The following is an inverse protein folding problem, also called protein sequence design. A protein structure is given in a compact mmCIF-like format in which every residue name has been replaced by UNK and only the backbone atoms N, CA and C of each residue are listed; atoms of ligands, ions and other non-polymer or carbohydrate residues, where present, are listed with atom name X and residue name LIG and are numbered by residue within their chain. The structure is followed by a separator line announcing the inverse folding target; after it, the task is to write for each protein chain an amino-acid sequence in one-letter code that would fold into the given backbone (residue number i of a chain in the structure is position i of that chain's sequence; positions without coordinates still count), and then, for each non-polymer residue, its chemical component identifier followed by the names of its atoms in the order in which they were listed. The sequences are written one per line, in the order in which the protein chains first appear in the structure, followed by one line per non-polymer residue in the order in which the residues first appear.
data_IF_705441340880
#
_entry.id   IF_705441340880
#
_cell.length_a   1.000
_cell.length_b   1.000
_cell.length_c   1.000
_cell.angle_alpha   90.00
_cell.angle_beta   90.00
_cell.angle_gamma   90.00
#
_symmetry.space_group_name_H-M   'P 1'
#
loop_
_entity.id
_entity.type
_entity.pdbx_description
1 polymer ?
#
# COMPACT_ATOMS: atom_id res chain seq x y z
N UNK A 1 5.39 4.44 -8.90
CA UNK A 1 5.74 3.82 -8.66
C UNK A 1 5.47 2.64 -7.92
N UNK A 2 4.50 2.64 -7.77
CA UNK A 2 3.46 1.47 -7.03
C UNK A 2 3.23 0.34 -8.47
N UNK A 3 3.32 1.14 -9.45
CA UNK A 3 3.15 0.02 -10.93
C UNK A 3 3.95 -0.40 -11.25
N UNK A 4 5.11 -0.56 -10.47
CA UNK A 4 6.44 -1.31 -10.65
C UNK A 4 6.12 -2.64 -10.25
N UNK A 5 5.78 -2.43 -8.94
CA UNK A 5 5.34 -3.62 -7.79
C UNK A 5 3.90 -4.46 -8.79
N UNK A 6 3.06 -3.46 -9.01
CA UNK A 6 1.99 -4.00 -9.84
C UNK A 6 2.30 -4.61 -11.46
N UNK A 7 4.01 -4.44 -11.82
CA UNK A 7 4.44 -4.99 -12.92
C UNK A 7 5.46 -6.12 -12.52
N UNK A 8 5.27 -6.96 -11.21
CA UNK A 8 6.00 -7.97 -10.63
C UNK A 8 4.76 -9.16 -11.23
N UNK A 9 3.57 -9.03 -10.71
CA UNK A 9 2.64 -9.65 -10.71
C UNK A 9 2.05 -9.85 -11.67
N UNK A 10 2.74 -9.54 -13.08
CA UNK A 10 2.30 -10.30 -14.29
C UNK A 10 2.05 -11.97 -14.36
N UNK A 11 1.90 -12.69 -13.40
CA UNK A 11 2.09 -13.99 -13.68
C UNK A 11 0.39 -14.76 -13.39
N UNK A 12 -0.15 -15.38 -13.97
CA UNK A 12 -1.56 -15.90 -13.99
C UNK A 12 -1.42 -16.37 -12.38
N UNK A 13 -2.42 -15.88 -12.18
CA UNK A 13 -2.67 -15.31 -10.51
C UNK A 13 -2.51 -14.62 -9.69
N UNK A 14 -2.42 -13.23 -10.08
CA UNK A 14 -2.11 -11.74 -9.73
C UNK A 14 -2.17 -11.89 -7.60
N UNK A 15 -3.70 -12.82 -7.80
CA UNK A 15 -3.79 -12.53 -5.88
C UNK A 15 -3.15 -13.45 -5.23
N UNK A 16 -3.36 -14.48 -5.42
CA UNK A 16 -2.42 -15.59 -4.70
C UNK A 16 -0.64 -15.33 -4.57
N UNK A 17 -0.12 -14.70 -5.70
CA UNK A 17 1.03 -14.20 -5.82
C UNK A 17 1.74 -13.22 -5.20
N UNK A 18 0.32 -12.39 -4.78
CA UNK A 18 0.98 -10.95 -3.69
C UNK A 18 0.63 -12.08 -1.88
N UNK A 19 -0.58 -12.76 -2.47
CA UNK A 19 -1.20 -12.92 -0.63
C UNK A 19 0.46 -13.85 -0.28
N UNK A 20 1.21 -14.56 -1.04
CA UNK A 20 2.35 -15.88 -1.11
C UNK A 20 3.89 -15.21 -0.73
N UNK A 21 3.84 -13.68 -1.14
CA UNK A 21 4.50 -13.06 -1.35
C UNK A 21 4.24 -11.70 0.25
N UNK A 22 3.25 -11.33 0.37
CA UNK A 22 3.15 -10.77 1.54
C UNK A 22 3.41 -11.52 2.71
N UNK A 23 2.74 -12.90 2.74
CA UNK A 23 2.77 -13.77 3.87
C UNK A 23 4.43 -14.03 4.37
N UNK A 24 5.01 -14.19 3.17
CA UNK A 24 6.59 -14.56 3.11
C UNK A 24 7.76 -13.39 3.87
N UNK A 25 6.79 -12.29 3.34
CA UNK A 25 7.20 -11.16 4.26
C UNK A 25 7.15 -10.72 5.95
N UNK A 26 6.05 -10.93 6.11
CA UNK A 26 5.10 -11.18 7.75
C UNK A 26 5.65 -12.23 8.34
N UNK A 27 6.42 -13.30 7.71
CA UNK A 27 6.55 -14.76 8.60
C UNK A 27 8.29 -14.46 8.56
N UNK A 28 8.95 -13.42 7.47
CA UNK A 28 10.41 -13.23 8.18
C UNK A 28 10.24 -12.34 8.97
N UNK A 29 9.87 -11.34 8.76
CA UNK A 29 10.02 -10.11 9.63
C UNK A 29 9.67 -10.77 11.39
N UNK A 30 8.49 -11.61 11.49
CA UNK A 30 8.04 -11.83 12.60
C UNK A 30 9.14 -13.89 12.91
N UNK A 31 9.92 -13.45 12.52
CA UNK A 31 11.15 -14.76 12.57
C UNK A 31 12.09 -13.94 13.09
N UNK A 32 12.55 -12.16 13.33
CA UNK A 32 13.07 -11.74 13.79
C UNK A 32 13.97 -10.92 13.03
N UNK A 33 13.90 -11.31 11.13
CA UNK A 33 15.03 -10.62 10.09
C UNK A 33 14.69 -9.01 10.35
N UNK A 34 16.25 -8.70 10.36
CA UNK A 34 16.01 -7.04 10.10
C UNK A 34 15.32 -6.34 8.71
N UNK A 35 15.44 -4.90 9.33
CA UNK A 35 15.38 -4.59 7.69
C UNK A 35 16.46 -4.88 6.58
N UNK A 36 17.39 -4.49 6.73
CA UNK A 36 18.51 -4.69 5.72
C UNK A 36 18.71 -6.44 5.43
N UNK A 37 17.81 -7.30 6.22
CA UNK A 37 18.10 -9.03 5.77
C UNK A 37 16.90 -9.19 4.91
N UNK A 38 15.75 -8.33 5.28
CA UNK A 38 14.91 -8.36 4.28
C UNK A 38 14.97 -7.56 2.77
N UNK A 39 15.48 -6.52 2.86
CA UNK A 39 16.00 -5.90 1.41
C UNK A 39 16.66 -6.81 1.10
N UNK A 40 18.25 -7.19 1.47
CA UNK A 40 18.62 -8.09 0.58
C UNK A 40 18.17 -9.31 0.18
N UNK A 41 16.75 -10.28 0.80
CA UNK A 41 16.81 -11.32 0.47
C UNK A 41 15.57 -10.68 -0.65
N UNK A 42 14.73 -9.80 -0.77
CA UNK A 42 13.97 -9.10 -1.66
C UNK A 42 14.66 -8.55 -2.93
N UNK A 43 16.04 -8.44 -3.00
CA UNK A 43 17.01 -7.71 -3.75
C UNK A 43 17.61 -9.45 -4.50
N UNK A 44 17.82 -11.06 -3.91
CA UNK A 44 17.48 -11.57 -4.25
C UNK A 44 16.41 -12.10 -5.64
N UNK A 45 15.30 -11.90 -4.37
CA UNK A 45 14.21 -12.18 -5.79
C UNK A 45 13.96 -11.69 -6.84
N UNK A 46 14.56 -10.58 -6.96
CA UNK A 46 14.70 -9.36 -8.28
C UNK A 46 15.51 -10.42 -9.02
N UNK A 47 16.70 -10.92 -8.77
CA UNK A 47 17.34 -12.14 -9.67
C UNK A 47 17.00 -12.53 -10.29
N UNK A 48 15.44 -13.34 -9.92
CA UNK A 48 14.77 -14.17 -10.32
C UNK A 48 13.77 -13.38 -11.88
N UNK A 49 13.75 -11.88 -11.99
CA UNK A 49 13.23 -11.70 -13.01
C UNK A 49 13.58 -11.41 -14.52
N UNK A 50 13.34 -11.36 -15.66
CA UNK A 50 13.46 -11.39 -16.43
C UNK A 50 14.43 -9.80 -16.87
N UNK A 51 15.97 -9.52 -17.08
CA UNK A 51 16.96 -9.18 -17.31
C UNK A 51 16.35 -7.08 -17.25
N UNK A 52 15.38 -6.93 -17.98
CA UNK A 52 14.68 -5.81 -18.43
C UNK A 52 13.88 -5.20 -17.13
N UNK A 53 13.49 -6.00 -15.85
CA UNK A 53 12.84 -5.82 -14.62
C UNK A 53 14.12 -5.70 -13.72
N UNK A 54 15.26 -6.05 -13.71
CA UNK A 54 16.02 -6.81 -12.51
C UNK A 54 16.84 -5.45 -11.84
N UNK A 55 17.65 -4.64 -12.42
CA UNK A 55 18.47 -3.68 -12.01
C UNK A 55 17.19 -2.87 -11.83
N UNK A 56 15.98 -1.92 -12.05
CA UNK A 56 14.49 -1.67 -11.95
C UNK A 56 14.40 -2.20 -10.04
N UNK A 57 13.55 -3.57 -9.70
CA UNK A 57 13.98 -4.32 -8.92
C UNK A 57 14.53 -4.23 -7.65
N UNK A 58 16.01 -4.39 -7.87
CA UNK A 58 17.07 -4.02 -7.00
C UNK A 58 17.34 -2.57 -6.55
N UNK A 59 17.36 -1.91 -6.96
CA UNK A 59 17.22 -0.54 -6.87
C UNK A 59 15.87 0.16 -6.06
N UNK A 60 14.80 -0.33 -6.38
CA UNK A 60 13.49 -0.09 -5.76
C UNK A 60 13.11 -0.54 -4.31
N UNK A 61 13.69 -1.91 -4.03
CA UNK A 61 13.60 -2.72 -2.73
C UNK A 61 13.77 -2.09 -2.09
N UNK A 62 15.34 -1.40 -1.63
CA UNK A 62 15.69 -0.85 -0.41
C UNK A 62 15.09 0.37 -0.03
N UNK A 63 13.84 0.85 -0.88
CA UNK A 63 12.54 2.33 -0.87
C UNK A 63 11.37 1.53 -0.52
N UNK A 64 11.05 0.20 -1.06
CA UNK A 64 9.80 -0.67 -0.80
C UNK A 64 10.04 -0.84 0.67
N UNK A 65 10.86 -1.78 0.96
CA UNK A 65 10.97 -3.01 2.19
C UNK A 65 10.69 -1.91 3.62
N UNK A 66 10.99 -0.85 3.67
CA UNK A 66 10.68 -0.38 5.01
C UNK A 66 9.02 -0.10 5.18
N UNK A 67 8.66 0.39 4.18
CA UNK A 67 7.28 0.83 4.31
C UNK A 67 6.50 -0.25 4.43
N UNK A 68 6.90 -1.39 3.44
CA UNK A 68 5.79 -2.92 3.70
C UNK A 68 6.52 -3.17 5.10
N UNK A 69 7.17 -3.23 5.62
CA UNK A 69 7.48 -3.24 7.29
C UNK A 69 6.75 -2.46 8.20
N UNK A 70 6.45 -1.22 7.45
CA UNK A 70 5.54 -0.68 8.81
C UNK A 70 3.88 -1.67 8.18
N UNK A 71 3.60 -2.05 7.55
CA UNK A 71 2.16 -2.87 7.67
C UNK A 71 2.37 -3.97 8.21
N UNK A 72 3.35 -4.69 7.98
CA UNK A 72 3.79 -5.74 8.75
C UNK A 72 3.47 -5.03 10.81
N UNK A 73 4.24 -4.31 11.08
CA UNK A 73 4.33 -3.86 11.87
C UNK A 73 2.68 -3.21 12.77
N UNK A 74 1.86 -3.18 11.86
CA UNK A 74 0.39 -2.33 12.34
C UNK A 74 -0.44 -3.77 12.28
N UNK A 75 0.33 -4.96 12.06
CA UNK A 75 -0.42 -6.66 11.25
C UNK A 75 -1.76 -5.97 10.48
N UNK A 76 -1.28 -5.46 9.21
CA UNK A 76 -2.35 -5.29 8.39
C UNK A 76 -2.87 -6.50 7.44
N UNK A 77 -4.12 -6.78 7.52
CA UNK A 77 -3.94 -8.75 6.65
C UNK A 77 -3.56 -8.44 5.85
N UNK A 78 -3.87 -9.89 5.46
CA UNK A 78 -2.52 -10.47 4.02
C UNK A 78 -3.81 -9.38 2.86
N UNK A 79 -4.98 -10.11 2.90
CA UNK A 79 -6.08 -9.31 1.89
C UNK A 79 -6.47 -8.51 2.08
N UNK A 80 -6.03 -7.51 2.89
CA UNK A 80 -6.24 -6.09 2.99
C UNK A 80 -5.01 -5.50 1.91
N UNK A 81 -3.60 -5.55 2.06
CA UNK A 81 -2.50 -5.66 1.58
C UNK A 81 -2.53 -5.49 0.19
N UNK A 82 -3.29 -7.26 -0.09
CA UNK A 82 -3.39 -7.43 -1.72
C UNK A 82 -4.53 -6.94 -2.19
N UNK A 83 -5.50 -6.34 -1.77
CA UNK A 83 -6.32 -5.71 -2.26
C UNK A 83 -6.81 -3.88 -2.60
N UNK A 84 -5.69 -3.49 -1.29
CA UNK A 84 -5.28 -2.05 -1.64
C UNK A 84 -4.37 -2.25 -2.89
N UNK A 85 -3.43 -3.16 -2.92
CA UNK A 85 -2.19 -3.38 -4.28
C UNK A 85 -3.42 -3.86 -5.51
N UNK A 86 -4.46 -4.04 -5.21
CA UNK A 86 -5.08 -3.94 -6.65
C UNK A 86 -4.86 -5.66 -7.31
N UNK A 87 -4.41 -6.33 -6.44
CA UNK A 87 -4.26 -8.01 -6.95
C UNK A 87 -4.99 -8.81 -6.58
N UNK A 88 -5.96 -8.19 -5.17
CA UNK A 88 -7.21 -9.31 -5.23
C UNK A 88 -8.52 -8.51 -5.41
N UNK A 89 -9.75 -8.90 -5.54
CA UNK A 89 -10.96 -8.46 -5.54
C UNK A 89 -11.41 -9.24 -3.95
N UNK A 90 -11.46 -9.03 -2.73
CA UNK A 90 -12.18 -8.78 -1.77
C UNK A 90 -12.91 -7.87 -1.09
N UNK A 91 -14.04 -8.27 -0.92
CA UNK A 91 -14.78 -7.25 0.29
C UNK A 91 -14.11 -6.93 1.71
N UNK A 92 -13.95 -5.77 1.76
CA UNK A 92 -12.73 -5.43 2.98
C UNK A 92 -14.18 -5.42 4.46
N UNK A 93 -13.70 -6.39 5.45
CA UNK A 93 -13.72 -6.34 6.74
C UNK A 93 -14.30 -5.20 7.94
N UNK A 94 -14.55 -4.91 8.70
CA UNK A 94 -15.29 -3.59 9.39
C UNK A 94 -14.44 -2.94 10.16
N UNK A 95 -14.07 -2.05 10.14
CA UNK A 95 -13.82 -0.52 11.52
C UNK A 95 -12.62 -0.23 11.47
N UNK A 96 -11.81 -1.16 12.10
CA UNK A 96 -10.47 -1.00 11.75
C UNK A 96 -9.45 -0.94 10.60
N UNK A 97 -10.44 -1.39 9.66
CA UNK A 97 -9.89 -1.12 8.16
C UNK A 97 -10.28 -0.14 7.30
N UNK A 98 -10.71 0.99 7.86
CA UNK A 98 -10.98 2.50 7.69
C UNK A 98 -9.62 3.00 8.17
N UNK A 99 -9.09 2.64 8.99
CA UNK A 99 -7.27 3.38 9.63
C UNK A 99 -6.34 2.76 8.96
N UNK A 100 -6.24 1.55 8.92
CA UNK A 100 -5.47 0.57 8.16
C UNK A 100 -5.61 1.24 6.51
N UNK A 101 -6.86 1.00 5.82
CA UNK A 101 -7.05 1.80 4.66
C UNK A 101 -6.29 3.06 4.66
N UNK A 102 -6.43 3.83 5.12
CA UNK A 102 -6.05 5.40 4.94
C UNK A 102 -4.46 5.41 5.50
N UNK A 103 -3.85 4.60 6.29
CA UNK A 103 -2.66 4.92 6.17
C UNK A 103 -1.65 4.44 5.26
N UNK A 104 -2.20 2.95 4.97
CA UNK A 104 -1.61 2.20 4.12
C UNK A 104 -1.71 3.16 2.60
N UNK A 105 -2.56 3.87 2.36
CA UNK A 105 -2.45 4.82 1.05
C UNK A 105 -2.04 5.92 1.40
N UNK A 106 -1.48 6.80 2.44
CA UNK A 106 -0.69 7.89 2.66
C UNK A 106 0.64 6.97 2.62
N UNK A 107 0.93 6.26 2.99
CA UNK A 107 2.49 5.32 2.98
C UNK A 107 2.92 5.68 1.53
N UNK A 108 1.95 5.40 0.32
CA UNK A 108 2.22 5.31 -0.88
C UNK A 108 1.92 6.61 -1.92
N UNK A 109 1.21 7.45 -1.09
CA UNK A 109 1.40 8.97 -1.72
C UNK A 109 2.53 9.31 -1.95
N UNK A 110 3.31 9.21 -1.63
CA UNK A 110 5.14 9.75 -2.08
C UNK A 110 5.06 9.10 -3.26
N UNK A 111 4.97 8.15 -3.51
CA UNK A 111 5.49 7.08 -4.82
C UNK A 111 4.13 7.69 -5.61
N UNK A 112 3.43 8.27 -5.98
CA UNK A 112 2.85 8.35 -6.98
C UNK A 112 3.80 9.41 -8.03
N UNK A 113 3.38 9.00 -9.11
CA UNK A 113 4.04 9.90 -10.54
C UNK A 113 3.83 11.24 -10.88
N UNK A 114 5.11 11.93 -10.98
CA UNK A 114 5.20 13.45 -10.66
C UNK A 114 4.00 13.47 -12.09
N UNK A 115 3.20 14.53 -11.67
CA UNK A 115 1.43 14.86 -12.59
C UNK A 115 0.13 13.72 -12.56
N UNK A 116 0.66 12.63 -11.28
CA UNK A 116 -0.54 12.01 -11.03
C UNK A 116 -1.53 12.98 -10.69
N UNK A 117 -2.89 12.36 -11.12
CA UNK A 117 -3.59 13.32 -10.15
C UNK A 117 -4.11 12.44 -9.10
N UNK A 118 -4.05 13.59 -7.99
CA UNK A 118 -4.10 12.43 -6.60
C UNK A 118 -5.62 12.69 -5.92
N UNK A 119 -6.93 13.46 -7.13
CA UNK A 119 -7.86 13.20 -7.00
C UNK A 119 -9.08 12.33 -7.45
N UNK A 120 -8.32 11.68 -8.49
CA UNK A 120 -8.63 10.25 -9.75
C UNK A 120 -8.12 9.07 -8.21
N UNK A 121 -6.63 9.32 -8.33
CA UNK A 121 -5.96 8.20 -6.46
C UNK A 121 -6.94 8.04 -6.23
N UNK A 122 -7.30 9.18 -5.23
CA UNK A 122 -8.04 9.13 -4.03
C UNK A 122 -9.53 8.19 -4.27
N UNK A 123 -10.41 9.25 -5.54
CA UNK A 123 -11.50 8.45 -5.62
C UNK A 123 -11.58 7.04 -6.14
N UNK A 124 -10.33 6.42 -6.43
CA UNK A 124 -10.22 5.27 -6.79
C UNK A 124 -10.27 3.95 -5.75
N UNK A 125 -10.12 4.61 -4.75
CA UNK A 125 -9.89 3.86 -3.20
C UNK A 125 -11.70 3.70 -3.23
N UNK A 126 -12.22 4.38 -3.42
CA UNK A 126 -13.57 4.13 -2.67
C UNK A 126 -14.48 3.11 -4.15
N UNK A 127 -14.07 2.25 -5.24
CA UNK A 127 -13.91 1.19 -5.67
C UNK A 127 -13.39 -0.06 -4.90
N UNK A 128 -13.18 -0.06 -3.86
CA UNK A 128 -12.37 -1.52 -3.15
C UNK A 128 -13.41 -1.27 -1.98
N UNK A 129 -14.36 -0.32 -1.38
CA UNK A 129 -15.25 -0.21 -0.54
C UNK A 129 -16.66 -1.04 -0.95
N UNK A 130 -17.51 -1.74 -0.12
CA UNK A 130 -18.81 -2.21 -0.50
C UNK A 130 -19.80 -0.89 -0.64
N UNK A 131 -20.33 -2.13 -2.13
CA UNK A 131 -21.33 -0.69 -2.68
C UNK A 131 -22.39 -0.06 -1.53
N UNK A 132 -22.99 -0.07 -0.64
CA UNK A 132 -23.36 0.63 0.21
C UNK A 132 -22.29 1.53 1.33
N UNK A 133 -21.33 1.52 0.89
CA UNK A 133 -20.06 2.58 1.60
C UNK A 133 -19.63 3.77 0.57
N UNK A 134 -19.64 3.11 -1.00
CA UNK A 134 -18.93 3.69 -1.92
C UNK A 134 -19.33 5.32 -1.90
N UNK A 135 -20.52 5.63 -1.92
CA UNK A 135 -21.10 6.91 -1.83
C UNK A 135 -20.53 7.89 -0.54
N UNK A 136 -20.47 7.48 0.80
CA UNK A 136 -20.02 7.80 2.21
C UNK A 136 -18.43 8.19 1.52
N UNK A 137 -17.75 7.12 0.44
CA UNK A 137 -16.27 6.99 0.18
C UNK A 137 -16.26 8.66 -0.69
N UNK A 138 -16.94 8.85 -1.63
CA UNK A 138 -17.05 9.64 -2.37
C UNK A 138 -17.10 10.76 -2.00
N UNK A 139 -17.60 10.95 -1.02
CA UNK A 139 -18.66 12.59 -0.85
C UNK A 139 -17.24 12.70 0.55
N UNK A 140 -16.85 11.79 1.01
CA UNK A 140 -15.60 11.87 2.07
C UNK A 140 -14.51 12.34 1.29
N UNK A 141 -13.79 12.23 0.37
CA UNK A 141 -12.44 12.50 -0.63
C UNK A 141 -13.03 13.74 -1.21
N UNK A 142 -14.09 13.88 -2.32
CA UNK A 142 -14.66 15.23 -2.00
C UNK A 142 -14.46 16.82 -0.83
N UNK A 143 -14.99 16.16 0.58
CA UNK A 143 -15.31 16.96 1.54
C UNK A 143 -13.55 17.42 1.71
N UNK A 144 -12.69 16.77 1.79
CA UNK A 144 -11.54 16.45 2.92
C UNK A 144 -10.42 16.54 1.43
N UNK A 145 -10.48 16.74 -0.03
CA UNK A 145 -9.55 17.22 -0.55
C UNK A 145 -8.52 18.17 -0.56
N UNK A 146 -9.04 18.80 -0.07
CA UNK A 146 -8.03 20.22 -0.07
C UNK A 146 -7.13 20.30 1.10
N UNK A 147 -7.93 19.28 2.87
CA UNK A 147 -7.40 19.27 3.76
C UNK A 147 -6.22 18.23 3.63
N UNK A 148 -6.30 16.96 2.52
CA UNK A 148 -5.34 15.89 2.30
C UNK A 148 -4.52 16.92 1.80
N UNK A 149 -4.46 17.56 0.28
CA UNK A 149 -2.78 18.26 -0.13
C UNK A 149 -2.54 19.09 0.99
N UNK A 150 -3.48 19.78 2.05
CA UNK A 150 -2.01 20.47 3.39
C UNK A 150 -1.72 19.84 4.01
N UNK A 151 -1.63 18.39 4.37
CA UNK A 151 -1.14 17.63 5.31
C UNK A 151 -0.40 16.71 4.52
N UNK A 152 -0.34 16.72 3.36
CA UNK A 152 0.82 16.62 2.30
C UNK A 152 2.02 17.34 2.28
N UNK A 153 1.45 18.70 2.01
CA UNK A 153 2.63 19.67 1.93
C UNK A 153 2.93 19.97 3.36
N UNK A 154 2.33 20.18 4.12
CA UNK A 154 2.94 19.57 5.54
C UNK A 154 3.75 18.83 6.15
N UNK A 155 3.88 17.50 5.14
CA UNK A 155 4.66 16.48 5.48
C UNK A 155 4.39 15.42 6.91
N UNK A 156 3.02 15.81 6.84
CA UNK A 156 2.26 14.49 7.90
C UNK A 156 2.76 13.43 7.68
N UNK A 157 2.72 12.74 8.38
CA UNK A 157 2.87 10.99 8.36
C UNK A 157 1.75 10.38 8.31
N UNK A 158 1.73 9.05 7.65
CA UNK A 158 0.15 8.36 7.28
C UNK A 158 -0.17 8.61 8.49
N UNK A 159 -0.01 8.45 9.75
CA UNK A 159 -0.69 8.20 10.60
C UNK A 159 -1.25 9.77 11.22
N UNK A 160 -0.32 11.12 11.05
CA UNK A 160 -0.88 12.20 11.30
C UNK A 160 -1.70 12.84 10.21
N UNK A 161 -2.15 12.11 8.75
CA UNK A 161 -2.83 12.30 8.20
C UNK A 161 -4.14 11.61 8.47
N UNK A 162 -3.81 10.38 8.66
CA UNK A 162 -5.15 9.91 9.45
C UNK A 162 -6.15 10.09 10.43
N UNK A 163 -5.34 10.82 11.18
CA UNK A 163 -5.71 11.19 12.80
C UNK A 163 -6.22 12.37 12.22
N UNK A 164 -5.58 13.07 11.71
CA UNK A 164 -6.34 14.68 11.48
C UNK A 164 -7.89 14.69 10.48
N UNK A 165 -7.62 13.29 9.55
CA UNK A 165 -9.01 12.81 8.91
C UNK A 165 -9.86 12.50 9.70
N UNK A 166 -10.07 11.92 10.79
CA UNK A 166 -10.96 11.81 12.00
C UNK A 166 -11.01 9.93 11.55
N UNK A 167 -10.24 9.70 10.78
CA UNK A 167 -10.53 8.29 10.47
C UNK A 167 -9.60 7.12 11.47
N UNK A 168 -8.63 7.50 11.89
CA UNK A 168 -7.88 7.06 13.03
C UNK A 168 -7.67 7.38 14.62
N UNK A 169 -8.18 6.54 15.53
CA UNK A 169 -8.28 7.56 16.77
C UNK A 169 -6.72 8.12 16.94
N UNK A 170 -6.98 9.10 18.06
CA UNK A 170 -5.33 9.80 18.45
C UNK A 170 -4.96 8.89 19.20
#
# INVERSE_FOLDING_TARGET
MFILIINVFTLDNQCSSCEVSVQELYDSYESGAGEQQLITYFQNICLSLPDMLQMECIFFVPQEVPKLIKLVERQIPVETVCTLLTACNYPILPINAKCDICVVMFTFVEDLPAGFDLEVFLESICEIFQEEEKDQCHAFIKQEYNNIIDYISKNYSPEQVCEQLEVCDK
#
